data_IF_168904376484
#
_entry.id   IF_168904376484
#
_cell.length_a   1.000
_cell.length_b   1.000
_cell.length_c   1.000
_cell.angle_alpha   90.00
_cell.angle_beta   90.00
_cell.angle_gamma   90.00
#
_symmetry.space_group_name_H-M   'P 1'
#
loop_
_entity.id
_entity.type
_entity.pdbx_description
1 polymer ?
#
# COMPACT_ATOMS: atom_id res chain seq x y z
N UNK A 1 6.53 -18.54 -7.44
CA UNK A 1 7.08 -18.50 -5.92
C UNK A 1 7.33 -16.77 -6.44
N UNK A 2 6.34 -16.27 -5.43
CA UNK A 2 7.11 -14.26 -5.49
C UNK A 2 7.96 -14.28 -4.63
N UNK A 3 9.44 -14.27 -5.29
CA UNK A 3 10.51 -13.83 -4.28
C UNK A 3 9.99 -12.45 -3.36
N UNK A 4 10.65 -12.63 -2.48
CA UNK A 4 11.30 -10.79 -1.99
C UNK A 4 12.08 -10.56 -3.33
N UNK A 5 11.64 -8.97 -3.39
CA UNK A 5 12.69 -7.94 -4.47
C UNK A 5 14.04 -7.81 -3.72
N UNK A 6 15.07 -8.47 -4.01
CA UNK A 6 16.71 -8.04 -3.97
C UNK A 6 17.54 -6.77 -4.63
N UNK A 7 16.83 -6.40 -5.55
CA UNK A 7 17.24 -5.25 -6.28
C UNK A 7 16.38 -3.86 -6.85
N UNK A 8 16.76 -3.13 -6.97
CA UNK A 8 15.88 -1.69 -8.17
C UNK A 8 15.17 -1.99 -8.67
N UNK A 9 15.55 -2.94 -9.67
CA UNK A 9 14.87 -3.30 -11.05
C UNK A 9 14.13 -5.11 -10.80
N UNK A 10 14.20 -5.66 -9.60
CA UNK A 10 13.14 -6.48 -8.93
C UNK A 10 12.03 -5.78 -8.06
N UNK A 11 12.26 -4.65 -7.50
CA UNK A 11 11.41 -4.07 -6.95
C UNK A 11 10.57 -3.43 -7.98
N UNK A 12 10.82 -2.45 -8.88
CA UNK A 12 10.05 -2.11 -9.83
C UNK A 12 9.32 -2.87 -10.71
N UNK A 13 9.74 -3.67 -11.04
CA UNK A 13 9.26 -5.19 -11.50
C UNK A 13 8.39 -5.92 -10.88
N UNK A 14 8.25 -5.89 -9.37
CA UNK A 14 6.92 -6.49 -8.35
C UNK A 14 5.83 -5.36 -8.46
N UNK A 15 6.22 -4.48 -8.21
CA UNK A 15 5.30 -2.88 -8.44
C UNK A 15 4.35 -2.96 -9.58
N UNK A 16 5.31 -2.88 -10.79
CA UNK A 16 4.86 -2.54 -12.08
C UNK A 16 3.68 -3.87 -12.78
N UNK A 17 4.27 -5.56 -11.59
CA UNK A 17 3.49 -6.55 -12.19
C UNK A 17 2.32 -6.68 -11.96
N UNK A 18 2.01 -6.22 -10.31
CA UNK A 18 0.81 -6.29 -9.18
C UNK A 18 -0.34 -5.26 -9.72
N UNK A 19 0.56 -3.93 -9.61
CA UNK A 19 -0.22 -2.93 -9.43
C UNK A 19 -1.68 -2.62 -10.66
N UNK A 20 -0.95 -2.81 -11.91
CA UNK A 20 -2.17 -2.62 -12.96
C UNK A 20 -3.12 -3.86 -12.37
N UNK A 21 -2.97 -4.59 -12.40
CA UNK A 21 -3.78 -5.94 -12.01
C UNK A 21 -4.59 -5.57 -11.14
N UNK A 22 -3.99 -5.24 -10.25
CA UNK A 22 -4.95 -4.63 -8.53
C UNK A 22 -5.92 -3.66 -9.65
N UNK A 23 -5.27 -2.81 -10.12
CA UNK A 23 -6.57 -1.43 -10.88
C UNK A 23 -7.72 -2.02 -11.33
N UNK A 24 -7.23 -3.23 -12.18
CA UNK A 24 -8.49 -3.65 -13.03
C UNK A 24 -9.36 -4.26 -12.09
N UNK A 25 -9.05 -5.38 -11.24
CA UNK A 25 -9.93 -5.63 -10.10
C UNK A 25 -10.40 -4.87 -9.14
N UNK A 26 -9.88 -3.34 -8.86
CA UNK A 26 -11.39 -2.24 -8.33
C UNK A 26 -11.69 -1.53 -9.25
N UNK A 27 -11.39 -1.11 -10.50
CA UNK A 27 -12.36 -0.98 -11.39
C UNK A 27 -13.60 -1.91 -12.30
N UNK A 28 -13.54 -2.63 -12.04
CA UNK A 28 -15.22 -3.94 -11.74
C UNK A 28 -15.78 -3.68 -10.95
N UNK A 29 -15.15 -3.34 -9.88
CA UNK A 29 -16.30 -2.61 -9.00
C UNK A 29 -17.69 -1.63 -8.85
N UNK A 30 -18.70 -1.74 -9.04
CA UNK A 30 -19.27 -0.73 -9.07
C UNK A 30 -19.18 0.50 -7.68
N UNK A 31 -19.03 2.05 -8.02
CA UNK A 31 -19.13 2.19 -6.83
C UNK A 31 -20.31 2.72 -5.83
N UNK A 32 -21.57 1.80 -6.09
CA UNK A 32 -22.51 1.81 -5.18
C UNK A 32 -22.49 -0.07 -4.23
N UNK A 33 -21.38 -0.73 -4.74
CA UNK A 33 -20.70 -1.56 -3.87
C UNK A 33 -19.40 -1.50 -3.09
N UNK A 34 -18.83 -0.16 -3.29
CA UNK A 34 -17.07 -0.44 -3.15
C UNK A 34 -17.70 -0.21 -1.46
N UNK A 35 -18.12 0.65 -0.66
CA UNK A 35 -18.62 0.94 0.59
C UNK A 35 -19.44 -0.32 1.33
N UNK A 36 -19.40 -1.71 0.56
CA UNK A 36 -20.38 -2.33 1.35
C UNK A 36 -19.21 -3.42 1.76
N UNK A 37 -19.36 -3.18 3.49
CA UNK A 37 -18.60 -4.25 4.68
C UNK A 37 -18.42 -5.82 3.94
N UNK A 38 -18.09 -6.45 3.16
CA UNK A 38 -18.05 -7.70 2.93
C UNK A 38 -16.94 -8.55 2.56
N UNK A 39 -15.35 -7.67 2.32
CA UNK A 39 -13.94 -7.85 2.58
C UNK A 39 -13.71 -8.39 4.18
N UNK A 40 -13.07 -9.36 4.30
CA UNK A 40 -12.62 -9.91 5.70
C UNK A 40 -11.41 -8.95 6.27
N UNK A 41 -11.56 -8.48 7.19
CA UNK A 41 -10.29 -7.24 7.47
C UNK A 41 -8.74 -8.15 8.00
N UNK A 42 -7.76 -6.95 8.52
CA UNK A 42 -6.51 -7.90 9.09
C UNK A 42 -6.86 -8.72 10.41
N UNK A 43 -8.08 -8.44 11.14
CA UNK A 43 -8.24 -8.36 12.02
C UNK A 43 -9.43 -9.37 11.96
N UNK A 44 -9.10 -10.98 13.06
CA UNK A 44 -9.93 -12.02 12.80
C UNK A 44 -12.10 -11.44 12.76
N UNK A 45 -12.76 -11.63 12.26
CA UNK A 45 -14.11 -11.72 12.42
C UNK A 45 -14.33 -9.88 12.04
N UNK A 46 -13.29 -9.20 11.42
CA UNK A 46 -13.91 -7.81 11.16
C UNK A 46 -14.02 -7.92 9.90
N UNK A 47 -15.76 -6.98 9.50
CA UNK A 47 -15.16 -6.83 7.56
C UNK A 47 -14.55 -4.92 7.55
N UNK A 48 -14.56 -4.55 6.29
CA UNK A 48 -13.98 -3.65 5.69
C UNK A 48 -14.59 -3.66 4.09
N UNK A 49 -14.79 -2.11 3.60
CA UNK A 49 -15.20 -2.34 2.37
C UNK A 49 -14.09 -2.75 1.72
N UNK A 50 -14.22 -2.64 -0.14
CA UNK A 50 -13.59 -2.46 -0.74
C UNK A 50 -12.70 -0.46 -0.77
N UNK A 51 -13.47 0.18 -0.17
CA UNK A 51 -12.97 2.11 -0.36
C UNK A 51 -11.98 1.65 0.97
N UNK A 52 -12.05 0.53 1.71
CA UNK A 52 -11.24 0.53 2.71
C UNK A 52 -9.71 -0.29 2.65
N UNK A 53 -9.74 -0.69 1.64
CA UNK A 53 -8.70 -1.53 1.07
C UNK A 53 -7.65 -0.94 -0.08
N UNK A 54 -8.15 0.36 -0.57
CA UNK A 54 -8.03 1.46 -1.24
C UNK A 54 -7.03 2.42 -0.28
N UNK A 55 -7.95 2.85 0.80
CA UNK A 55 -7.47 3.78 1.93
C UNK A 55 -6.17 3.02 2.61
N UNK A 56 -6.65 1.86 2.72
CA UNK A 56 -5.08 1.33 3.60
C UNK A 56 -3.92 1.15 2.46
N UNK A 57 -3.91 1.01 1.26
CA UNK A 57 -2.65 0.86 0.58
C UNK A 57 -2.54 3.02 0.12
N UNK A 58 -3.07 3.39 0.08
CA UNK A 58 -2.53 4.93 0.25
C UNK A 58 -2.12 5.36 1.37
N UNK A 59 -2.62 5.07 2.59
CA UNK A 59 -1.60 5.08 3.96
C UNK A 59 -0.37 4.92 3.93
N UNK A 60 -0.63 3.26 3.63
CA UNK A 60 1.26 2.70 3.69
C UNK A 60 2.15 3.53 2.91
N UNK A 61 1.56 3.60 1.38
CA UNK A 61 2.21 4.47 0.89
C UNK A 61 2.86 5.98 0.78
N UNK A 62 1.20 6.68 1.55
CA UNK A 62 2.12 7.63 2.05
C UNK A 62 3.42 7.93 2.62
N UNK A 63 2.99 6.77 3.90
CA UNK A 63 4.00 6.87 4.95
C UNK A 63 5.51 6.74 4.72
N UNK A 64 5.66 5.61 3.58
CA UNK A 64 6.89 5.52 2.37
C UNK A 64 7.41 6.27 1.90
N UNK A 65 6.34 7.47 1.42
CA UNK A 65 7.02 8.74 0.98
C UNK A 65 6.94 9.79 2.21
N UNK A 66 7.08 9.93 2.95
CA UNK A 66 7.28 10.83 4.08
C UNK A 66 8.10 10.29 4.94
N UNK A 67 8.49 9.23 4.90
CA UNK A 67 9.90 8.86 5.42
C UNK A 67 10.82 8.94 5.18
N UNK A 68 10.74 8.82 3.63
CA UNK A 68 11.81 9.26 2.56
C UNK A 68 12.40 10.75 2.83
N UNK A 69 10.92 11.54 2.51
CA UNK A 69 11.02 12.72 2.38
C UNK A 69 11.78 13.74 3.56
N UNK A 70 11.59 13.18 5.03
CA UNK A 70 11.93 13.66 6.14
C UNK A 70 13.75 13.29 6.09
N UNK A 71 14.05 11.96 5.88
CA UNK A 71 15.42 11.54 6.03
C UNK A 71 16.27 12.22 4.87
N UNK A 72 15.90 12.45 3.76
CA UNK A 72 16.41 13.32 2.71
C UNK A 72 16.63 14.58 3.38
N UNK A 73 15.70 15.61 4.26
CA UNK A 73 16.11 16.11 4.83
C UNK A 73 16.85 16.62 5.66
N UNK A 74 17.19 15.32 6.45
CA UNK A 74 17.76 15.37 7.72
C UNK A 74 17.42 15.41 9.25
N UNK A 75 15.81 15.33 8.39
CA UNK A 75 14.72 15.51 10.03
C UNK A 75 14.31 14.54 10.32
N UNK A 76 13.76 13.97 12.25
CA UNK A 76 13.25 13.22 12.76
C UNK A 76 12.06 12.48 12.18
N UNK A 77 12.49 11.02 12.30
CA UNK A 77 11.05 10.11 11.44
C UNK A 77 11.20 9.67 12.69
N UNK A 78 9.87 9.39 12.70
CA UNK A 78 9.16 8.52 14.05
C UNK A 78 8.54 7.88 13.29
N UNK A 79 8.85 6.24 13.39
CA UNK A 79 8.37 5.08 13.13
C UNK A 79 7.34 4.01 13.84
N UNK A 80 6.32 3.04 13.25
CA UNK A 80 5.76 3.44 11.86
C UNK A 80 5.34 4.68 11.49
N UNK A 81 5.13 6.11 12.76
CA UNK A 81 4.19 6.89 12.25
C UNK A 81 4.18 7.96 13.80
N UNK A 82 3.86 9.39 13.89
CA UNK A 82 3.83 9.99 15.00
C UNK A 82 3.00 9.53 15.55
N UNK A 83 2.72 9.31 17.18
CA UNK A 83 1.73 8.33 18.16
C UNK A 83 1.57 7.10 17.80
N UNK A 84 2.04 6.29 16.84
CA UNK A 84 1.97 4.58 17.06
C UNK A 84 3.12 4.30 17.28
N UNK A 85 3.37 2.79 17.79
CA UNK A 85 4.06 1.82 17.41
C UNK A 85 4.09 0.75 16.26
N UNK A 86 5.27 0.06 16.22
CA UNK A 86 5.26 -0.72 15.66
C UNK A 86 3.95 -2.26 15.72
N UNK A 87 3.82 -2.63 16.95
CA UNK A 87 2.80 -3.48 17.55
C UNK A 87 1.24 -2.82 18.05
N UNK A 88 1.06 -1.07 17.05
CA UNK A 88 0.22 -1.05 16.84
C UNK A 88 -0.55 -0.78 14.99
N UNK A 89 0.31 -1.55 14.30
CA UNK A 89 -0.38 -1.38 12.80
C UNK A 89 -1.57 -1.24 12.65
N UNK A 90 -2.72 -2.15 13.10
CA UNK A 90 -3.88 -2.21 13.32
C UNK A 90 -4.73 -1.22 13.56
N UNK A 91 -4.16 -0.07 14.36
CA UNK A 91 -4.79 1.09 14.87
C UNK A 91 -4.43 2.32 13.93
N UNK A 92 -3.30 2.28 13.63
CA UNK A 92 -3.08 3.00 12.28
C UNK A 92 -3.31 3.09 10.69
N UNK A 93 -3.60 1.19 10.96
CA UNK A 93 -4.61 0.85 9.35
C UNK A 93 -5.93 1.43 9.66
N UNK A 94 -6.25 1.32 10.64
CA UNK A 94 -8.05 2.04 10.87
C UNK A 94 -8.22 3.55 10.68
N UNK A 95 -6.97 4.42 11.65
CA UNK A 95 -6.66 5.24 10.95
C UNK A 95 -6.50 6.22 9.92
N UNK A 96 -6.25 5.12 8.83
CA UNK A 96 -6.04 5.64 7.23
C UNK A 96 -7.56 5.09 6.83
N UNK A 97 -8.64 4.05 7.04
CA UNK A 97 -9.60 4.34 6.71
C UNK A 97 -10.35 5.46 7.36
N UNK A 98 -10.30 6.03 8.31
CA UNK A 98 -11.23 7.01 9.06
C UNK A 98 -10.40 8.52 8.60
N UNK A 99 -9.00 8.87 7.99
CA UNK A 99 -8.85 9.66 6.93
C UNK A 99 -9.56 9.67 5.51
N UNK A 100 -10.09 8.73 5.15
CA UNK A 100 -10.33 8.64 3.69
C UNK A 100 -11.87 8.14 4.01
N UNK A 101 -12.53 8.38 4.73
CA UNK A 101 -14.09 7.78 4.97
C UNK A 101 -14.93 8.01 3.67
N UNK A 102 -15.21 9.75 4.22
CA UNK A 102 -15.63 10.44 3.00
C UNK A 102 -15.63 10.58 1.73
N UNK A 103 -14.21 10.21 0.97
CA UNK A 103 -14.04 9.81 -0.18
C UNK A 103 -14.61 9.14 -0.83
N UNK A 104 -15.17 9.84 -2.45
CA UNK A 104 -15.67 9.05 -3.22
C UNK A 104 -14.47 7.97 -3.54
N UNK A 105 -15.81 6.67 -4.25
CA UNK A 105 -14.47 5.63 -4.42
C UNK A 105 -13.81 6.12 -5.88
N UNK A 106 -13.98 7.41 -7.21
CA UNK A 106 -13.36 7.21 -7.66
C UNK A 106 -11.99 8.25 -7.55
N UNK A 107 -12.23 8.81 -6.41
CA UNK A 107 -11.21 9.74 -5.99
C UNK A 107 -9.87 9.45 -5.12
N UNK A 108 -10.74 7.91 -4.42
CA UNK A 108 -9.72 7.09 -3.77
C UNK A 108 -8.74 6.27 -5.38
N UNK A 109 -9.37 5.78 -6.05
CA UNK A 109 -8.99 5.27 -6.82
C UNK A 109 -7.72 6.40 -7.78
N UNK A 110 -7.88 7.43 -7.88
CA UNK A 110 -7.11 8.54 -8.70
C UNK A 110 -5.54 8.32 -7.54
N UNK A 111 -6.39 8.90 -6.25
CA UNK A 111 -5.15 8.91 -5.10
C UNK A 111 -4.29 7.94 -4.97
N UNK A 112 -4.91 6.80 -4.94
CA UNK A 112 -3.93 5.63 -4.88
C UNK A 112 -3.11 5.46 -6.12
N UNK A 113 -3.27 5.53 -7.29
CA UNK A 113 -2.64 5.90 -8.33
C UNK A 113 -1.51 7.02 -8.44
N UNK A 114 -1.94 8.23 -8.04
CA UNK A 114 -1.16 9.43 -7.69
C UNK A 114 0.12 8.28 -7.00
N UNK A 115 -0.09 8.05 -5.87
CA UNK A 115 0.50 7.57 -4.78
C UNK A 115 1.77 6.68 -4.87
N UNK A 116 0.84 5.54 -6.23
CA UNK A 116 2.00 4.95 -6.35
C UNK A 116 2.98 5.11 -7.53
N UNK A 117 2.14 6.05 -8.53
CA UNK A 117 3.20 6.70 -9.92
C UNK A 117 4.48 7.22 -8.47
N UNK A 118 4.03 8.25 -7.38
CA UNK A 118 5.46 8.97 -6.88
C UNK A 118 6.31 7.63 -6.50
N UNK A 119 6.07 6.56 -6.28
CA UNK A 119 6.84 5.33 -5.57
C UNK A 119 7.68 5.09 -6.30
N UNK A 120 7.02 4.87 -7.81
CA UNK A 120 7.39 4.54 -8.49
C UNK A 120 8.83 5.38 -9.47
N UNK A 121 8.85 6.24 -9.28
CA UNK A 121 9.79 7.61 -9.83
C UNK A 121 10.48 7.73 -8.54
N UNK A 122 9.64 7.26 -6.98
CA UNK A 122 11.00 7.31 -6.12
C UNK A 122 11.75 6.61 -6.57
N UNK A 123 11.78 5.28 -6.32
CA UNK A 123 12.35 4.36 -6.62
C UNK A 123 13.39 4.26 -7.67
N UNK A 124 12.41 4.71 -8.98
CA UNK A 124 13.84 4.72 -10.08
C UNK A 124 14.10 6.08 -9.86
N UNK A 125 14.31 7.36 -9.40
CA UNK A 125 15.51 7.86 -8.48
C UNK A 125 16.86 7.51 -7.77
N UNK A 126 16.41 6.16 -7.24
CA UNK A 126 17.35 5.71 -6.20
C UNK A 126 18.06 4.56 -7.07
N UNK A 127 20.01 4.50 -6.63
CA UNK A 127 20.60 3.82 -6.95
C UNK A 127 19.91 2.49 -6.17
N UNK A 128 20.89 1.19 -6.97
CA UNK A 128 20.47 -0.02 -6.27
C UNK A 128 21.64 0.13 -5.26
N UNK A 129 22.74 0.84 -4.54
CA UNK A 129 23.19 0.77 -3.24
C UNK A 129 21.91 1.45 -2.38
N UNK A 130 21.77 2.58 -2.88
CA UNK A 130 20.67 3.45 -1.95
C UNK A 130 19.46 2.18 -1.23
N UNK A 131 18.79 2.00 -2.14
CA UNK A 131 18.15 0.86 -1.90
C UNK A 131 18.48 -0.50 -1.43
N UNK A 132 19.23 -1.36 -1.85
CA UNK A 132 19.36 -2.71 -0.93
C UNK A 132 20.81 -2.80 -0.77
N UNK A 133 21.92 -1.98 -0.71
CA UNK A 133 22.83 -2.58 -0.12
C UNK A 133 23.76 -1.62 1.03
N UNK A 134 22.99 -0.83 1.84
CA UNK A 134 22.92 0.07 3.02
C UNK A 134 21.75 -0.77 3.82
N UNK A 135 22.12 -0.82 5.28
CA UNK A 135 20.80 -0.69 6.15
C UNK A 135 20.29 1.00 6.43
N UNK A 136 18.96 1.14 6.29
CA UNK A 136 18.29 1.84 6.45
C UNK A 136 16.88 2.59 7.40
N UNK A 137 16.54 1.24 7.50
CA UNK A 137 16.19 1.45 8.83
C UNK A 137 16.35 0.05 10.23
N UNK A 138 16.86 0.23 11.13
CA UNK A 138 17.91 -0.55 11.33
C UNK A 138 18.08 -1.65 10.92
N UNK A 139 17.98 -3.09 10.81
CA UNK A 139 18.12 -4.09 10.03
C UNK A 139 18.05 -3.80 8.63
N UNK A 140 16.84 -3.04 8.38
CA UNK A 140 16.05 -3.46 6.89
C UNK A 140 16.50 -2.34 6.03
N UNK A 141 16.77 -2.76 4.80
CA UNK A 141 17.25 -1.87 3.58
C UNK A 141 15.96 -0.89 2.80
N UNK A 142 16.62 0.32 2.20
CA UNK A 142 15.08 1.17 1.82
C UNK A 142 14.01 -0.02 1.37
N UNK A 143 15.07 -0.67 0.01
CA UNK A 143 14.01 -1.17 -1.29
C UNK A 143 12.82 -1.74 -0.17
N UNK A 144 13.79 -2.97 0.66
CA UNK A 144 13.07 -4.00 1.89
C UNK A 144 11.71 -2.60 2.60
N UNK A 145 11.65 -1.68 3.13
CA UNK A 145 10.53 -1.13 3.77
C UNK A 145 9.60 -0.59 2.47
N UNK A 146 9.97 -0.32 1.44
CA UNK A 146 9.34 -0.06 0.02
C UNK A 146 8.58 -1.30 0.05
N UNK A 147 8.96 -2.32 -0.54
CA UNK A 147 7.99 -3.55 -0.92
C UNK A 147 7.16 -4.04 0.42
N UNK A 148 7.51 -3.53 1.90
CA UNK A 148 6.88 -3.94 2.32
C UNK A 148 5.31 -3.19 2.73
N UNK A 149 5.53 -2.05 2.16
CA UNK A 149 4.39 -1.10 2.38
C UNK A 149 3.64 -0.72 0.36
N UNK A 150 3.88 -1.80 -0.25
CA UNK A 150 3.65 -1.36 -1.50
C UNK A 150 3.43 -2.90 -2.36
N UNK A 151 4.29 -3.54 -3.15
CA UNK A 151 4.11 -4.82 -3.64
C UNK A 151 3.57 -5.85 -2.82
N UNK A 152 3.75 -6.31 -1.38
CA UNK A 152 3.36 -7.24 -0.50
C UNK A 152 1.71 -6.75 -0.06
N UNK A 153 1.74 -5.64 0.40
CA UNK A 153 -0.10 -5.48 0.81
C UNK A 153 -1.02 -5.61 -0.69
N UNK A 154 -0.58 -4.90 -1.62
CA UNK A 154 -1.09 -5.03 -3.27
C UNK A 154 -1.49 -6.08 -3.53
N UNK A 155 -0.43 -7.33 -3.42
CA UNK A 155 -0.54 -8.68 -3.45
C UNK A 155 -2.06 -9.20 -2.71
N UNK A 156 -1.53 -8.64 -1.59
CA UNK A 156 -2.68 -9.69 -0.67
C UNK A 156 -4.03 -8.68 -0.76
N UNK A 157 -4.33 -7.62 -0.80
CA UNK A 157 -5.49 -6.77 -1.21
C UNK A 157 -6.04 -7.36 -2.57
N UNK A 158 -5.50 -7.63 -3.63
CA UNK A 158 -5.68 -7.74 -4.99
C UNK A 158 -6.50 -9.25 -4.59
N UNK A 159 -5.98 -10.60 -3.36
CA UNK A 159 -6.43 -11.61 -3.06
C UNK A 159 -7.38 -11.26 -2.60
N UNK A 160 -7.77 -10.12 -1.37
CA UNK A 160 -9.72 -9.75 -0.59
C UNK A 160 -10.27 -9.47 -2.24
N UNK A 161 -10.00 -8.50 -2.85
CA UNK A 161 -10.85 -7.68 -3.86
C UNK A 161 -11.63 -8.57 -4.86
N UNK A 162 -10.42 -9.85 -5.24
CA UNK A 162 -11.02 -10.86 -6.22
C UNK A 162 -11.90 -11.76 -5.46
N UNK A 163 -11.88 -12.02 -4.59
CA UNK A 163 -12.72 -13.06 -3.74
C UNK A 163 -13.87 -11.99 -3.64
N UNK A 164 -14.56 -11.01 -3.46
CA UNK A 164 -15.46 -9.93 -3.00
C UNK A 164 -15.76 -10.06 -4.85
N UNK A 165 -15.08 -9.45 -5.63
CA UNK A 165 -15.90 -9.84 -7.25
C UNK A 165 -16.00 -10.91 -7.44
N UNK A 166 -16.32 -11.68 -7.42
CA UNK A 166 -16.41 -13.20 -7.42
C UNK A 166 -17.65 -13.73 -6.97
N UNK A 167 -17.78 -12.95 -4.97
CA UNK A 167 -18.67 -13.69 -4.77
C UNK A 167 -20.01 -12.72 -5.09
N UNK A 168 -19.77 -11.48 -5.66
CA UNK A 168 -20.81 -10.30 -5.76
C UNK A 168 -20.86 -10.37 -7.70
N UNK A 169 -20.27 -11.80 -8.57
CA UNK A 169 -20.51 -11.83 -9.68
C UNK A 169 -20.02 -10.39 -10.83
N UNK A 170 -19.07 -9.85 -10.33
CA UNK A 170 -18.36 -8.46 -10.98
C UNK A 170 -17.57 -8.94 -12.34
N UNK A 171 -16.31 -10.14 -11.74
CA UNK A 171 -15.71 -10.59 -12.32
C UNK A 171 -15.57 -12.24 -12.32
#
# INVERSE_FOLDING_TARGET
MSSVPESKDELLTAINSIFPKLMDDYRSVPASMARKCEIEGNVKGTQISVCDTVAYLIGWGNLVLKWHSLKSQGLPVDFPDTGYKWNQLGLLAVSFHDQYRDWQYEDLLQELDSTIKKLILLVASLSNEELYETTWYEKWTFGRMIQFNTSSPMKNMRAKVRRFNKNNKLR
#
